data_IF_909591780668
#
_entry.id   IF_909591780668
#
_cell.length_a   1.000
_cell.length_b   1.000
_cell.length_c   1.000
_cell.angle_alpha   90.00
_cell.angle_beta   90.00
_cell.angle_gamma   90.00
#
_symmetry.space_group_name_H-M   'P 1'
#
loop_
_entity.id
_entity.type
_entity.pdbx_description
1 polymer ?
#
# COMPACT_ATOMS: atom_id res chain seq x y z
N UNK A 1 7.36 -4.21 9.73
CA UNK A 1 7.88 -3.33 9.44
C UNK A 1 8.04 -2.54 10.09
N UNK A 2 8.51 -1.01 10.12
CA UNK A 2 7.83 -0.26 11.37
C UNK A 2 7.72 1.41 10.34
N UNK A 3 6.92 2.02 10.58
CA UNK A 3 6.73 3.36 9.74
C UNK A 3 6.15 4.61 11.23
N UNK A 4 6.33 6.14 11.23
CA UNK A 4 5.68 6.69 12.34
C UNK A 4 4.47 6.63 11.28
N UNK A 5 3.03 7.09 11.81
CA UNK A 5 2.20 7.90 11.12
C UNK A 5 2.15 8.90 10.65
N UNK A 6 1.26 8.97 9.42
CA UNK A 6 1.29 10.00 8.22
C UNK A 6 2.81 9.89 7.61
N UNK A 7 3.37 9.16 7.51
CA UNK A 7 4.53 8.83 6.86
C UNK A 7 4.42 7.49 5.95
N UNK A 8 5.32 8.06 4.90
CA UNK A 8 4.79 6.94 3.71
C UNK A 8 6.20 6.12 3.97
N UNK A 9 5.89 4.88 3.21
CA UNK A 9 7.04 3.41 3.67
C UNK A 9 6.84 3.07 2.15
N UNK A 10 8.28 2.23 1.77
CA UNK A 10 8.90 1.97 0.60
C UNK A 10 8.39 0.27 0.45
N UNK A 11 7.47 0.06 0.17
CA UNK A 11 7.78 -1.52 0.18
C UNK A 11 8.08 -2.62 -1.23
N UNK A 12 9.56 -2.29 -0.69
CA UNK A 12 11.02 -3.03 -1.91
C UNK A 12 11.72 -4.15 -1.14
N UNK A 13 11.02 -4.86 0.22
CA UNK A 13 11.47 -6.13 0.66
C UNK A 13 11.20 -7.24 0.26
N UNK A 14 10.25 -7.22 -0.08
CA UNK A 14 9.65 -8.55 -0.98
C UNK A 14 10.03 -9.16 -2.62
N UNK A 15 10.06 -10.34 -3.19
CA UNK A 15 10.36 -10.73 -4.50
C UNK A 15 8.96 -11.45 -4.55
N UNK A 16 9.35 -11.64 -5.83
CA UNK A 16 8.53 -13.16 -6.28
C UNK A 16 9.57 -14.00 -6.96
N UNK A 17 9.33 -15.41 -6.49
CA UNK A 17 10.41 -16.57 -7.32
C UNK A 17 9.65 -17.21 -7.73
N UNK A 18 10.07 -17.95 -8.97
CA UNK A 18 9.42 -18.79 -9.45
C UNK A 18 10.56 -19.91 -10.32
N UNK A 19 10.14 -21.31 -9.72
CA UNK A 19 11.37 -21.94 -9.68
C UNK A 19 11.24 -22.70 -11.53
N UNK A 20 10.46 -22.50 -12.14
CA UNK A 20 10.37 -23.00 -13.23
C UNK A 20 10.14 -21.97 -14.22
N UNK A 21 10.28 -20.88 -14.12
CA UNK A 21 10.34 -19.41 -14.91
C UNK A 21 11.43 -19.31 -15.70
N UNK A 22 12.65 -20.21 -15.35
CA UNK A 22 13.90 -20.44 -16.20
C UNK A 22 13.65 -21.19 -16.95
N UNK A 23 13.33 -22.31 -16.94
CA UNK A 23 12.83 -23.54 -17.69
C UNK A 23 11.64 -23.12 -18.55
N UNK A 24 10.82 -22.67 -18.53
CA UNK A 24 9.44 -22.19 -18.79
C UNK A 24 10.07 -20.63 -19.90
N UNK A 25 8.62 -19.84 -20.16
CA UNK A 25 8.75 -18.70 -20.99
C UNK A 25 9.07 -17.75 -19.68
N UNK A 26 10.20 -17.10 -20.23
CA UNK A 26 10.56 -15.80 -19.52
C UNK A 26 10.42 -14.47 -19.67
N UNK A 27 9.25 -14.79 -20.76
CA UNK A 27 8.05 -13.17 -20.72
C UNK A 27 6.74 -13.52 -20.24
N UNK A 28 6.66 -15.01 -19.71
CA UNK A 28 5.16 -14.86 -19.54
C UNK A 28 4.65 -13.84 -18.24
N UNK A 29 3.27 -13.45 -18.53
CA UNK A 29 2.71 -12.20 -17.52
C UNK A 29 2.00 -13.04 -16.53
N UNK A 30 3.13 -12.39 -15.29
CA UNK A 30 2.43 -12.87 -13.71
C UNK A 30 1.33 -11.64 -13.39
N UNK A 31 0.08 -11.83 -12.37
CA UNK A 31 -0.39 -11.15 -12.14
C UNK A 31 -0.15 -10.85 -10.65
N UNK A 32 0.65 -9.93 -9.98
CA UNK A 32 0.66 -9.72 -8.76
C UNK A 32 -0.47 -8.74 -7.93
N UNK A 33 -0.89 -8.82 -6.85
CA UNK A 33 -2.00 -8.39 -6.26
C UNK A 33 -1.27 -7.87 -4.82
N UNK A 34 -1.31 -6.84 -4.59
CA UNK A 34 -0.95 -6.51 -2.86
C UNK A 34 -1.94 -5.80 -2.32
N UNK A 35 -2.83 -6.24 -1.03
CA UNK A 35 -3.56 -5.18 -0.60
C UNK A 35 -3.23 -4.92 0.84
N UNK A 36 -3.71 -3.72 1.27
CA UNK A 36 -3.63 -3.59 2.85
C UNK A 36 -5.09 -3.25 3.13
N UNK A 37 -5.40 -3.76 4.76
CA UNK A 37 -6.40 -3.29 5.21
C UNK A 37 -6.73 -2.32 5.85
N UNK A 38 -5.36 -1.36 5.83
CA UNK A 38 -6.06 0.10 6.11
C UNK A 38 -4.44 0.63 5.60
N UNK A 39 -5.19 2.21 5.08
CA UNK A 39 -4.00 3.30 4.74
C UNK A 39 -4.48 3.07 2.60
N UNK A 40 -3.17 3.49 1.85
CA UNK A 40 -3.37 3.48 1.18
C UNK A 40 -2.40 3.02 0.37
N UNK A 41 -2.27 2.85 -1.41
CA UNK A 41 -0.52 2.48 -2.35
C UNK A 41 -0.61 3.00 -3.26
N UNK A 42 -0.10 4.05 -3.05
CA UNK A 42 0.76 4.59 -4.21
C UNK A 42 1.65 3.96 -5.28
N UNK A 43 1.54 4.17 -6.67
CA UNK A 43 2.81 3.92 -7.56
C UNK A 43 3.48 4.60 -8.06
N UNK A 44 4.82 4.53 -8.41
CA UNK A 44 5.72 5.43 -9.10
C UNK A 44 5.59 5.13 -10.64
N UNK A 45 4.47 6.02 -11.15
CA UNK A 45 4.65 6.09 -12.52
C UNK A 45 6.08 5.61 -13.63
N UNK A 46 6.74 6.09 -12.73
CA UNK A 46 8.17 6.34 -13.90
C UNK A 46 9.08 5.03 -13.97
N UNK A 47 8.47 4.41 -12.91
CA UNK A 47 8.69 2.68 -12.83
C UNK A 47 8.09 1.73 -13.21
N UNK A 48 6.68 2.43 -13.38
CA UNK A 48 5.93 1.16 -14.22
C UNK A 48 6.16 1.75 -15.95
N UNK A 49 6.55 2.79 -16.25
CA UNK A 49 6.86 3.13 -17.67
C UNK A 49 8.02 2.14 -17.68
N UNK A 50 8.83 2.77 -17.18
CA UNK A 50 10.40 2.07 -17.47
C UNK A 50 10.64 0.09 -17.90
N UNK A 51 9.30 -0.17 -16.90
CA UNK A 51 9.82 -1.83 -16.80
C UNK A 51 8.62 -2.33 -17.74
N UNK A 52 7.90 -0.82 -18.06
CA UNK A 52 6.04 -1.56 -19.45
C UNK A 52 4.98 -2.33 -18.36
N UNK A 53 4.97 -1.86 -17.22
CA UNK A 53 3.96 -2.95 -16.49
C UNK A 53 2.52 -2.05 -16.67
N UNK A 54 1.65 -3.20 -16.10
CA UNK A 54 0.25 -2.76 -16.87
C UNK A 54 0.07 -2.73 -15.24
N UNK A 55 -1.03 -1.76 -14.92
CA UNK A 55 -1.33 -1.25 -13.56
C UNK A 55 -2.94 -0.70 -13.00
N UNK A 56 -3.40 -1.72 -11.76
CA UNK A 56 -4.48 -0.94 -11.41
C UNK A 56 -4.83 -0.79 -10.06
N UNK A 57 -5.77 0.22 -9.96
CA UNK A 57 -5.88 0.47 -8.02
C UNK A 57 -5.05 1.21 -7.64
N UNK A 58 -4.40 2.22 -8.54
CA UNK A 58 -3.28 3.10 -7.68
C UNK A 58 -4.25 4.01 -6.53
N UNK A 59 -3.34 4.37 -5.98
CA UNK A 59 -4.03 5.41 -4.95
C UNK A 59 -5.29 4.78 -4.04
N UNK A 60 -5.23 3.28 -4.05
CA UNK A 60 -6.59 2.91 -3.11
C UNK A 60 -5.61 1.40 -2.49
N UNK A 61 -6.45 0.91 -1.70
CA UNK A 61 -5.92 -0.43 -0.09
C UNK A 61 -5.33 -1.33 -1.34
N UNK A 62 -5.82 -1.46 -2.51
CA UNK A 62 -5.18 -2.46 -3.43
C UNK A 62 -5.30 -2.01 -4.88
N UNK A 63 -3.74 -3.13 -4.97
CA UNK A 63 -3.33 -2.92 -6.57
C UNK A 63 -3.22 -3.76 -7.16
N UNK A 64 -2.95 -4.05 -8.56
CA UNK A 64 -2.99 -5.22 -9.32
C UNK A 64 -1.97 -5.05 -10.02
N UNK A 65 -0.86 -6.02 -10.24
CA UNK A 65 0.39 -5.27 -10.81
C UNK A 65 0.73 -6.73 -12.30
N UNK A 66 0.96 -6.22 -13.17
CA UNK A 66 0.90 -7.39 -14.53
C UNK A 66 2.42 -6.79 -14.97
N UNK A 67 3.14 -8.00 -15.10
CA UNK A 67 4.66 -8.00 -16.22
C UNK A 67 5.39 -9.25 -16.02
N UNK A 68 6.43 -9.67 -16.26
CA UNK A 68 7.42 -10.33 -16.26
C UNK A 68 7.44 -10.25 -15.15
N UNK A 69 7.95 -11.55 -14.36
CA UNK A 69 8.74 -12.10 -13.18
C UNK A 69 9.73 -11.04 -12.82
N UNK A 70 10.79 -10.89 -14.10
CA UNK A 70 11.72 -10.30 -13.78
C UNK A 70 11.87 -8.39 -14.02
N UNK A 71 10.89 -7.98 -14.40
CA UNK A 71 10.44 -6.50 -14.56
C UNK A 71 9.65 -6.73 -13.05
N UNK A 72 8.72 -6.93 -12.65
CA UNK A 72 7.73 -6.81 -11.40
C UNK A 72 9.23 -6.79 -10.58
N UNK A 73 10.31 -7.75 -10.18
CA UNK A 73 11.06 -7.43 -8.85
C UNK A 73 11.99 -6.69 -9.36
N UNK A 74 12.58 -6.25 -10.64
CA UNK A 74 13.26 -4.85 -10.73
C UNK A 74 12.48 -3.84 -10.44
N UNK A 75 10.98 -3.53 -10.69
CA UNK A 75 10.35 -2.64 -9.94
C UNK A 75 10.37 -2.42 -8.62
N UNK A 76 9.98 -3.33 -8.12
CA UNK A 76 9.44 -3.21 -6.56
C UNK A 76 10.91 -2.61 -6.17
N UNK A 77 12.44 -3.32 -6.31
CA UNK A 77 13.49 -3.00 -5.70
C UNK A 77 13.87 -1.48 -6.41
N UNK A 78 13.09 -0.85 -7.22
CA UNK A 78 13.25 0.27 -7.44
C UNK A 78 12.26 1.48 -6.87
N UNK A 79 11.23 0.78 -6.02
CA UNK A 79 10.47 1.38 -5.40
C UNK A 79 9.12 2.01 -6.28
N UNK A 80 9.00 0.98 -6.30
CA UNK A 80 7.67 0.69 -7.23
C UNK A 80 6.22 0.83 -6.64
N UNK A 81 6.34 0.56 -4.84
CA UNK A 81 4.69 0.34 -4.31
C UNK A 81 5.09 1.17 -3.32
N UNK A 82 4.33 2.34 -2.79
CA UNK A 82 4.60 2.77 -1.51
C UNK A 82 3.42 2.92 -1.14
N UNK A 83 3.69 1.92 0.76
CA UNK A 83 2.27 2.35 1.70
C UNK A 83 2.24 3.72 2.39
N UNK A 84 0.89 4.60 2.45
CA UNK A 84 0.36 5.66 3.10
C UNK A 84 -0.26 5.45 4.13
N UNK A 85 -0.01 5.25 5.15
CA UNK A 85 -1.20 5.01 6.53
C UNK A 85 -2.43 5.97 6.22
N UNK A 86 -3.50 5.86 6.31
CA UNK A 86 -4.48 6.93 6.86
C UNK A 86 -3.96 8.16 7.62
N UNK A 87 -4.78 9.14 7.73
CA UNK A 87 -4.26 10.48 8.35
C UNK A 87 -4.32 9.92 10.26
N UNK A 88 -3.65 10.32 11.06
CA UNK A 88 -3.74 9.85 12.28
C UNK A 88 -4.14 8.76 12.92
N UNK A 89 -3.48 7.43 12.26
CA UNK A 89 -4.00 6.17 12.21
C UNK A 89 -2.69 5.67 12.78
N UNK A 90 -2.50 4.83 13.81
CA UNK A 90 -1.52 4.04 14.54
C UNK A 90 -2.18 2.79 14.85
N UNK A 91 -1.12 1.70 15.15
CA UNK A 91 -1.71 0.10 14.87
C UNK A 91 -0.83 -0.76 13.62
N UNK A 92 -1.31 -2.02 13.69
CA UNK A 92 -0.70 -2.86 12.80
C UNK A 92 -1.70 -2.75 11.79
N UNK A 93 -0.98 -2.86 10.05
CA UNK A 93 -1.51 -2.79 9.27
C UNK A 93 -1.11 -4.16 8.45
N UNK A 94 -2.02 -5.42 7.77
CA UNK A 94 -1.65 -6.40 7.02
C UNK A 94 -0.90 -5.95 5.77
N UNK A 95 -0.16 -6.33 5.51
CA UNK A 95 -0.51 -6.44 3.82
C UNK A 95 -0.24 -7.90 3.22
N UNK A 96 -1.24 -7.77 2.46
CA UNK A 96 -1.23 -9.60 1.94
C UNK A 96 -0.88 -8.94 0.33
N UNK A 97 -0.38 -10.62 0.06
CA UNK A 97 0.48 -10.39 -1.35
C UNK A 97 -0.20 -11.75 -1.78
N UNK A 98 -0.87 -11.81 -2.68
CA UNK A 98 -0.69 -13.19 -3.91
C UNK A 98 0.04 -12.60 -5.29
N UNK A 99 0.24 -13.79 -5.98
CA UNK A 99 0.99 -14.04 -7.25
C UNK A 99 0.26 -15.31 -8.01
N UNK A 100 -0.03 -14.82 -9.27
CA UNK A 100 -0.49 -15.97 -10.02
C UNK A 100 0.59 -15.83 -10.79
N UNK A 101 1.10 -16.61 -11.86
CA UNK A 101 1.71 -17.23 -13.12
C UNK A 101 0.92 -17.41 -14.41
N UNK A 102 -0.54 -17.16 -14.62
CA UNK A 102 -1.41 -17.27 -15.41
C UNK A 102 -0.87 -18.61 -15.58
N UNK A 103 -0.61 -19.61 -15.60
CA UNK A 103 -0.32 -21.12 -16.13
C UNK A 103 0.82 -21.05 -17.20
N UNK A 104 2.16 -19.97 -16.63
CA UNK A 104 3.02 -20.59 -17.44
C UNK A 104 3.80 -21.84 -17.52
N UNK A 105 2.95 -22.21 -18.44
CA UNK A 105 2.57 -23.95 -19.10
C UNK A 105 3.11 -24.81 -18.00
N UNK A 106 3.33 -24.88 -16.89
CA UNK A 106 2.61 -25.65 -15.73
C UNK A 106 1.34 -26.39 -15.58
N UNK A 107 1.51 -27.79 -15.75
CA UNK A 107 0.20 -28.71 -15.04
C UNK A 107 0.11 -28.39 -13.80
N UNK A 108 -1.41 -27.88 -13.57
CA UNK A 108 -1.76 -27.72 -11.83
C UNK A 108 -2.51 -29.48 -11.65
N UNK A 109 -1.91 -30.18 -10.92
CA UNK A 109 -2.31 -31.10 -10.07
C UNK A 109 -3.33 -30.87 -9.39
N UNK A 110 -4.60 -31.46 -8.90
CA UNK A 110 -5.08 -30.88 -7.75
C UNK A 110 -4.81 -31.88 -6.47
N UNK A 111 -4.61 -30.99 -5.88
CA UNK A 111 -4.28 -31.87 -4.57
C UNK A 111 -2.37 -31.37 -4.20
N UNK A 112 -1.55 -30.79 -5.11
CA UNK A 112 -0.67 -30.69 -5.35
C UNK A 112 0.08 -29.36 -5.39
N UNK A 113 0.32 -28.96 -3.77
CA UNK A 113 0.65 -27.60 -3.72
C UNK A 113 2.18 -26.76 -5.04
N UNK A 114 2.65 -27.78 -4.63
CA UNK A 114 3.90 -27.29 -5.88
C UNK A 114 3.35 -27.13 -7.40
N UNK A 115 2.40 -27.36 -7.77
CA UNK A 115 2.02 -27.30 -8.94
C UNK A 115 0.44 -26.11 -9.07
N UNK A 116 0.76 -25.52 -8.15
CA UNK A 116 -0.52 -24.46 -8.32
C UNK A 116 0.49 -23.27 -8.88
N UNK A 117 -0.70 -22.07 -10.24
CA UNK A 117 -0.17 -21.44 -10.57
C UNK A 117 -0.14 -19.76 -9.68
N UNK A 118 -0.91 -20.31 -8.32
CA UNK A 118 -1.20 -19.01 -7.13
C UNK A 118 -0.08 -19.22 -6.24
N UNK A 119 0.71 -18.21 -5.55
CA UNK A 119 1.33 -18.30 -4.33
C UNK A 119 0.88 -16.64 -3.33
N UNK A 120 0.91 -17.14 -2.33
CA UNK A 120 0.48 -16.24 -1.37
C UNK A 120 1.21 -15.93 -0.03
N UNK A 121 1.65 -14.52 0.31
CA UNK A 121 2.13 -13.96 1.62
C UNK A 121 2.00 -13.19 2.37
N UNK A 122 1.60 -12.56 3.91
CA UNK A 122 1.40 -11.62 4.48
C UNK A 122 3.03 -11.20 5.04
N UNK A 123 2.49 -10.06 5.53
CA UNK A 123 3.26 -9.48 6.71
C UNK A 123 2.43 -7.89 7.23
N UNK A 124 3.50 -7.67 8.76
CA UNK A 124 2.78 -6.50 8.97
C UNK A 124 3.75 -5.38 9.17
N UNK A 125 2.80 -4.31 9.18
CA UNK A 125 3.66 -2.90 9.28
C UNK A 125 3.02 -2.65 10.96
N UNK A 126 4.04 -2.24 11.44
CA UNK A 126 3.12 -1.44 12.61
C UNK A 126 3.35 0.32 12.60
N UNK A 127 2.60 1.03 12.64
CA UNK A 127 2.29 2.06 12.60
C UNK A 127 2.27 3.13 13.83
N UNK A 128 3.63 3.73 14.18
CA UNK A 128 3.59 3.95 15.52
C UNK A 128 3.17 5.97 15.46
N UNK A 129 2.19 5.67 16.76
CA UNK A 129 1.63 6.67 17.02
C UNK A 129 3.07 8.59 16.94
N UNK A 130 2.31 9.31 16.63
CA UNK A 130 2.99 10.82 16.82
C UNK A 130 2.45 11.89 17.36
N UNK A 131 3.29 12.37 18.52
CA UNK A 131 2.25 13.23 19.01
C UNK A 131 2.01 14.51 18.53
N UNK A 132 0.63 15.03 18.14
CA UNK A 132 -0.07 16.23 17.44
C UNK A 132 0.20 17.52 18.68
N UNK A 133 0.02 18.41 18.13
CA UNK A 133 -0.30 19.46 18.65
C UNK A 133 -1.30 20.06 19.46
N UNK A 134 -1.68 20.04 20.56
CA UNK A 134 -3.12 21.12 21.21
C UNK A 134 -3.56 21.73 19.98
N UNK A 135 -4.84 22.06 19.25
CA UNK A 135 -5.54 23.26 18.91
C UNK A 135 -6.14 24.11 19.03
N UNK A 136 -6.34 24.98 18.93
CA UNK A 136 -7.39 26.07 19.45
C UNK A 136 -8.33 27.08 18.26
N UNK A 137 -9.77 26.74 18.73
CA UNK A 137 -10.39 27.40 17.69
C UNK A 137 -10.40 29.17 17.71
N UNK A 138 -10.44 30.35 17.15
CA UNK A 138 -10.67 31.59 17.61
C UNK A 138 -12.24 31.56 17.87
N UNK A 139 -12.33 32.33 19.26
CA UNK A 139 -13.47 32.73 19.38
C UNK A 139 -13.56 33.70 18.86
N UNK A 140 -14.83 34.52 18.17
CA UNK A 140 -15.10 35.83 17.36
C UNK A 140 -15.75 36.23 18.63
N UNK A 141 -15.88 37.07 19.53
CA UNK A 141 -16.72 38.16 20.10
C UNK A 141 -17.23 39.00 19.72
N UNK A 142 -18.61 39.41 19.65
CA UNK A 142 -19.35 40.62 18.90
C UNK A 142 -19.18 41.97 20.06
N UNK A 143 -18.66 43.27 19.38
CA UNK A 143 -18.40 43.93 20.60
C UNK A 143 -19.99 44.10 21.35
N UNK A 144 -19.57 44.68 22.72
CA UNK A 144 -20.63 44.52 23.56
C UNK A 144 -20.89 46.65 23.58
N UNK A 145 -21.76 46.74 24.03
CA UNK A 145 -22.04 48.16 24.42
C UNK A 145 -21.64 48.17 26.23
N UNK A 146 -20.71 49.81 26.20
CA UNK A 146 -20.06 49.69 27.71
C UNK A 146 -21.06 49.62 28.99
N UNK A 147 -22.64 49.70 28.68
CA UNK A 147 -23.19 49.42 30.11
C UNK A 147 -24.59 48.53 29.46
N UNK A 148 -23.99 47.44 28.50
CA UNK A 148 -24.48 46.04 28.04
C UNK A 148 -25.00 45.17 29.54
N UNK A 149 -24.59 45.37 30.62
CA UNK A 149 -24.99 44.37 31.68
C UNK A 149 -23.68 43.24 31.89
N UNK A 150 -24.13 41.61 32.28
CA UNK A 150 -23.44 41.29 32.05
C UNK A 150 -23.68 40.22 30.49
N UNK A 151 -22.28 40.09 29.85
CA UNK A 151 -22.39 39.62 28.96
C UNK A 151 -22.07 37.44 28.90
N UNK A 152 -22.77 36.89 28.66
CA UNK A 152 -22.77 35.35 29.08
C UNK A 152 -21.75 34.96 27.72
N UNK A 153 -20.35 34.64 27.76
CA UNK A 153 -19.93 34.09 26.31
C UNK A 153 -20.03 32.30 26.99
N UNK A 154 -20.28 32.13 25.42
CA UNK A 154 -20.84 30.52 25.27
C UNK A 154 -19.73 30.08 24.23
N UNK A 155 -19.02 29.40 24.44
CA UNK A 155 -18.31 28.64 23.62
C UNK A 155 -19.59 27.45 22.79
N UNK A 156 -19.37 27.72 21.71
CA UNK A 156 -19.92 26.43 20.92
C UNK A 156 -19.26 25.36 20.47
#
# INVERSE_FOLDING_TARGET
>A
VETPEDNALLLNSFGISDVDAVLDNPNAEYVLNVAVDSGYLALNANVISKYGLTVQGDGTGAVELKGSVADLNAAIAEGLIEFNPDLNFFGDVTVNITVDDQGNEGIVISGVDDTLNTNSSSFVIDVTAVNDAPETSPVTLTSIGEDSGVFAISAS
#
